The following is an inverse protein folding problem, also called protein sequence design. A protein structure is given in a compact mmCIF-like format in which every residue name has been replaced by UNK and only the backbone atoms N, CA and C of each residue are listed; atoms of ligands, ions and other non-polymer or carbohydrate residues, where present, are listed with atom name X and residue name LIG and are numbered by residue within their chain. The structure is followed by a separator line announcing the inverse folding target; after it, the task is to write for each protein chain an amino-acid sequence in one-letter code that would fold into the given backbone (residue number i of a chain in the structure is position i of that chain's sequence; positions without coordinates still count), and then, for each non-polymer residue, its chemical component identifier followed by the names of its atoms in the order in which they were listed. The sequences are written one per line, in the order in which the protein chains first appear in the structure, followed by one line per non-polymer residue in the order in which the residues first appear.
data_IF_772974628174
#
_entry.id   IF_772974628174
#
_cell.length_a   1.000
_cell.length_b   1.000
_cell.length_c   1.000
_cell.angle_alpha   90.00
_cell.angle_beta   90.00
_cell.angle_gamma   90.00
#
_symmetry.space_group_name_H-M   'P 1'
#
loop_
_entity.id
_entity.type
_entity.pdbx_description
1 polymer ?
#
# COMPACT_ATOMS: atom_id res chain seq x y z
N UNK A 1 35.22 -0.89 -21.36
CA UNK A 1 35.56 -1.23 -19.79
C UNK A 1 34.55 -0.65 -18.38
N UNK A 2 33.37 -1.14 -19.00
CA UNK A 2 31.94 -0.61 -18.26
C UNK A 2 32.34 -1.39 -16.55
N UNK A 3 32.80 -0.82 -15.64
CA UNK A 3 32.40 -1.39 -13.67
C UNK A 3 31.35 -1.41 -14.05
N UNK A 4 30.65 -2.58 -13.99
CA UNK A 4 29.67 -3.19 -12.96
C UNK A 4 29.64 -2.22 -11.91
N UNK A 5 28.70 -0.80 -12.10
CA UNK A 5 28.44 -0.58 -10.69
C UNK A 5 27.64 -1.43 -10.10
N UNK A 6 27.61 -2.46 -9.20
CA UNK A 6 26.88 -3.07 -8.29
C UNK A 6 25.47 -2.05 -8.43
N UNK A 7 24.35 -2.10 -8.26
CA UNK A 7 23.26 -1.20 -8.05
C UNK A 7 23.03 -1.85 -6.95
N UNK A 8 23.14 -0.80 -5.92
CA UNK A 8 22.89 -0.78 -4.39
C UNK A 8 21.90 -0.32 -4.22
N UNK A 9 20.77 -0.94 -3.96
CA UNK A 9 19.77 -0.96 -3.27
C UNK A 9 19.56 0.09 -1.61
N UNK A 10 18.60 0.88 -1.76
CA UNK A 10 18.62 1.76 -1.31
C UNK A 10 17.17 1.95 -0.49
N UNK A 11 17.38 1.67 1.19
CA UNK A 11 15.95 1.66 1.95
C UNK A 11 15.55 3.01 1.91
N UNK A 12 14.38 3.44 2.21
CA UNK A 12 14.00 4.75 2.27
C UNK A 12 12.37 4.15 3.00
N UNK A 13 12.65 5.73 4.38
CA UNK A 13 11.67 5.37 5.23
C UNK A 13 10.75 7.17 4.94
N UNK A 14 9.86 7.37 4.86
CA UNK A 14 8.75 8.49 4.57
C UNK A 14 8.63 8.73 6.18
N UNK A 15 8.51 7.81 7.09
CA UNK A 15 8.32 7.91 8.79
C UNK A 15 9.45 8.44 9.30
N UNK A 16 9.37 9.55 9.75
CA UNK A 16 10.55 9.78 10.80
C UNK A 16 10.55 9.00 12.51
N UNK A 17 9.28 8.57 12.41
CA UNK A 17 8.67 7.70 13.78
C UNK A 17 9.69 6.31 13.43
N UNK A 18 8.89 5.84 12.25
CA UNK A 18 9.84 4.37 11.87
C UNK A 18 11.02 4.62 12.05
N UNK A 19 11.84 5.36 11.17
CA UNK A 19 13.38 5.30 11.29
C UNK A 19 13.90 5.31 12.45
N UNK A 20 12.75 6.44 13.43
CA UNK A 20 13.37 6.18 15.09
C UNK A 20 13.11 4.61 15.76
N UNK A 21 12.07 3.80 15.05
CA UNK A 21 11.68 2.96 15.76
C UNK A 21 12.86 1.61 15.42
N UNK A 22 13.39 1.68 14.30
CA UNK A 22 14.38 1.00 13.59
C UNK A 22 15.48 1.27 14.24
N UNK A 23 16.03 2.97 14.41
CA UNK A 23 17.30 3.13 15.44
C UNK A 23 17.53 3.03 16.46
N UNK A 24 15.99 2.79 17.68
CA UNK A 24 15.74 2.14 18.80
C UNK A 24 16.05 0.63 19.23
N UNK A 25 15.11 0.12 17.92
CA UNK A 25 15.50 -1.31 18.03
C UNK A 25 16.49 -2.10 17.73
N UNK A 26 17.59 -0.85 17.27
CA UNK A 26 18.78 -1.21 16.36
C UNK A 26 19.12 -2.53 15.45
N UNK A 27 17.51 -3.06 14.87
CA UNK A 27 17.43 -3.62 13.65
C UNK A 27 18.51 -3.60 12.57
N UNK A 28 19.23 -4.14 11.83
CA UNK A 28 20.65 -4.38 10.82
C UNK A 28 22.00 -4.12 11.85
N UNK A 29 21.80 -3.25 12.58
CA UNK A 29 22.95 -3.13 13.53
C UNK A 29 23.73 -4.02 14.32
N UNK A 30 23.45 -5.77 14.52
CA UNK A 30 23.70 -6.67 15.26
C UNK A 30 25.03 -7.28 14.21
N UNK A 31 26.04 -8.11 14.56
CA UNK A 31 27.26 -8.46 14.01
C UNK A 31 26.48 -9.81 13.27
N UNK A 32 26.60 -10.20 11.73
CA UNK A 32 26.13 -10.49 10.82
C UNK A 32 24.58 -10.32 10.28
N UNK A 33 23.59 -9.11 10.90
CA UNK A 33 22.69 -8.36 10.37
C UNK A 33 23.11 -7.55 8.76
N UNK A 34 22.08 -7.92 8.11
CA UNK A 34 21.87 -6.93 7.18
C UNK A 34 20.81 -6.15 6.77
N UNK A 35 20.18 -5.25 5.71
CA UNK A 35 19.41 -4.36 5.38
C UNK A 35 17.86 -5.33 5.52
N UNK A 36 18.34 -6.66 4.69
CA UNK A 36 17.25 -7.60 4.68
C UNK A 36 16.75 -7.59 5.97
N UNK A 37 17.38 -7.88 7.74
CA UNK A 37 16.41 -7.59 8.92
C UNK A 37 15.86 -6.51 8.59
N UNK A 38 16.17 -5.88 8.43
CA UNK A 38 15.71 -4.38 8.78
C UNK A 38 13.97 -4.18 7.66
N UNK A 39 14.91 -4.94 6.67
CA UNK A 39 13.32 -4.82 5.72
C UNK A 39 12.17 -6.38 6.55
N UNK A 40 12.69 -7.18 6.84
CA UNK A 40 12.01 -8.30 7.42
C UNK A 40 10.76 -7.53 8.35
N UNK A 41 12.05 -7.09 9.61
CA UNK A 41 11.16 -6.30 10.98
C UNK A 41 9.94 -5.38 9.82
N UNK A 42 10.04 -4.82 8.67
CA UNK A 42 9.19 -3.21 8.78
C UNK A 42 7.85 -4.12 7.90
N UNK A 43 8.54 -5.49 7.26
CA UNK A 43 7.17 -6.25 6.41
C UNK A 43 6.57 -7.05 7.52
N UNK A 44 7.22 -7.42 8.55
CA UNK A 44 6.48 -8.25 9.37
C UNK A 44 5.31 -7.22 10.43
N UNK A 45 5.56 -5.89 10.32
CA UNK A 45 4.95 -5.07 11.03
C UNK A 45 3.88 -4.22 11.03
N UNK A 46 3.89 -4.37 8.95
CA UNK A 46 3.30 -3.98 8.35
C UNK A 46 3.52 -1.64 8.04
N UNK A 47 5.10 -1.99 8.40
CA UNK A 47 5.19 -0.25 8.20
C UNK A 47 5.62 -0.12 6.81
N UNK A 48 4.90 0.84 6.37
CA UNK A 48 4.98 1.39 4.84
C UNK A 48 6.73 1.96 4.89
N UNK A 49 7.06 1.06 3.55
CA UNK A 49 8.95 1.95 3.25
C UNK A 49 9.19 1.76 1.74
N UNK A 50 10.03 2.26 1.25
CA UNK A 50 10.23 2.32 -0.24
C UNK A 50 12.36 1.24 -0.60
N UNK A 51 11.98 0.51 -1.08
CA UNK A 51 13.69 0.04 -1.06
C UNK A 51 13.71 0.02 -2.84
N UNK A 52 14.54 1.15 -2.88
CA UNK A 52 14.67 1.82 -4.42
C UNK A 52 16.15 1.33 -5.37
N UNK A 53 16.20 1.31 -5.93
CA UNK A 53 17.10 1.44 -6.97
C UNK A 53 17.86 2.82 -7.40
N UNK A 54 19.22 3.63 -7.84
CA UNK A 54 19.74 4.95 -8.43
C UNK A 54 18.92 4.18 -10.12
N UNK A 55 18.70 5.54 -10.76
CA UNK A 55 18.20 5.32 -11.67
C UNK A 55 18.15 7.01 -12.66
N UNK A 56 18.08 7.02 -13.61
CA UNK A 56 18.04 8.34 -14.78
C UNK A 56 16.93 9.42 -14.35
N UNK A 57 16.86 10.31 -14.18
CA UNK A 57 16.10 11.38 -14.21
C UNK A 57 14.86 11.17 -15.32
N UNK A 58 13.53 10.75 -15.14
CA UNK A 58 12.44 10.78 -16.06
C UNK A 58 11.54 11.31 -15.90
N UNK A 59 10.72 12.01 -16.69
CA UNK A 59 9.43 12.85 -16.29
C UNK A 59 8.71 11.68 -16.18
N UNK A 60 7.53 11.59 -14.81
CA UNK A 60 6.92 10.68 -14.96
C UNK A 60 5.66 10.69 -15.81
N UNK A 61 5.42 9.72 -16.55
CA UNK A 61 4.16 9.58 -17.09
C UNK A 61 2.83 9.86 -16.32
N UNK A 62 1.95 11.40 -16.83
CA UNK A 62 1.02 10.92 -16.42
C UNK A 62 0.13 9.34 -16.30
N UNK A 63 -0.17 8.96 -15.21
CA UNK A 63 -1.22 7.28 -14.98
C UNK A 63 -1.84 7.83 -16.42
N UNK A 64 -1.66 6.35 -17.10
CA UNK A 64 -1.78 6.30 -18.76
C UNK A 64 -3.68 6.13 -18.07
N UNK A 65 -4.31 6.79 -19.17
CA UNK A 65 -5.84 6.73 -19.13
C UNK A 65 -6.28 5.64 -18.95
N UNK A 66 -7.03 5.32 -17.60
CA UNK A 66 -7.47 4.08 -17.09
C UNK A 66 -7.51 2.93 -18.36
N UNK A 67 -6.62 2.42 -19.00
CA UNK A 67 -6.49 1.53 -19.73
C UNK A 67 -7.44 -0.08 -19.53
N UNK A 68 -8.67 -0.20 -19.46
CA UNK A 68 -9.69 -1.22 -19.75
C UNK A 68 -9.97 -1.59 -18.51
N UNK A 69 -11.32 -1.23 -18.14
CA UNK A 69 -12.85 -2.04 -18.04
C UNK A 69 -12.57 -3.38 -17.94
N UNK A 70 -11.61 -4.27 -18.36
CA UNK A 70 -11.63 -5.48 -18.05
C UNK A 70 -10.81 -6.02 -16.45
N UNK A 71 -10.64 -5.33 -15.66
CA UNK A 71 -10.30 -5.62 -13.91
C UNK A 71 -11.08 -4.86 -13.53
N UNK A 72 -11.54 -3.38 -13.75
CA UNK A 72 -11.95 -2.30 -13.47
C UNK A 72 -13.95 -2.31 -12.00
N UNK A 73 -13.95 -3.75 -12.16
CA UNK A 73 -15.60 -3.85 -11.14
C UNK A 73 -16.40 -3.26 -11.39
N UNK A 74 -16.68 -3.07 -13.43
CA UNK A 74 -17.31 -2.27 -13.42
C UNK A 74 -18.88 -3.94 -13.26
N UNK A 75 -19.83 -2.90 -12.91
CA UNK A 75 -21.24 -3.97 -12.93
C UNK A 75 -22.69 -3.06 -13.11
N UNK A 76 -23.92 -3.72 -13.85
CA UNK A 76 -24.42 -3.08 -14.19
C UNK A 76 -25.55 -2.88 -12.96
N UNK A 77 -26.66 -1.89 -13.43
CA UNK A 77 -27.43 -0.86 -12.34
C UNK A 77 -27.80 -2.38 -11.42
N UNK A 78 -28.24 -2.25 -10.09
CA UNK A 78 -28.77 -3.75 -9.58
C UNK A 78 -27.92 -4.44 -8.90
N UNK A 79 -26.46 -4.83 -9.64
CA UNK A 79 -25.65 -5.57 -9.32
C UNK A 79 -25.22 -5.52 -7.79
N UNK A 80 -25.82 -6.89 -7.11
CA UNK A 80 -25.21 -6.64 -5.89
C UNK A 80 -23.55 -8.10 -5.71
N UNK A 81 -22.80 -8.01 -5.09
CA UNK A 81 -21.40 -8.57 -4.94
C UNK A 81 -22.16 -9.19 -3.98
N UNK A 82 -21.61 -10.86 -4.02
CA UNK A 82 -22.13 -11.75 -3.14
C UNK A 82 -20.69 -12.81 -2.95
N UNK A 83 -21.17 -13.76 -2.05
CA UNK A 83 -19.81 -14.68 -1.81
C UNK A 83 -19.18 -15.06 -2.69
N UNK A 84 -19.88 -15.25 -3.60
CA UNK A 84 -18.99 -15.96 -5.04
C UNK A 84 -18.17 -15.26 -5.59
N UNK A 85 -18.62 -14.02 -5.73
CA UNK A 85 -17.74 -12.79 -6.18
C UNK A 85 -16.80 -12.45 -5.22
N UNK A 86 -16.74 -12.47 -4.03
CA UNK A 86 -15.32 -12.58 -2.85
C UNK A 86 -14.28 -13.52 -2.93
N UNK A 87 -14.87 -14.90 -3.33
CA UNK A 87 -13.95 -15.80 -3.67
C UNK A 87 -13.44 -16.08 -4.64
N UNK A 88 -14.11 -15.46 -5.63
CA UNK A 88 -13.59 -14.86 -7.27
C UNK A 88 -12.59 -14.18 -7.17
N UNK A 89 -12.61 -13.32 -6.45
CA UNK A 89 -11.76 -11.57 -5.90
C UNK A 89 -10.58 -12.34 -5.56
N UNK A 90 -10.78 -13.03 -4.81
CA UNK A 90 -9.56 -13.66 -3.92
C UNK A 90 -8.83 -14.36 -4.56
N UNK A 91 -9.25 -15.29 -5.64
CA UNK A 91 -8.28 -15.97 -6.52
C UNK A 91 -7.51 -14.78 -7.17
N UNK A 92 -8.57 -13.98 -8.47
CA UNK A 92 -7.73 -12.47 -8.91
C UNK A 92 -6.66 -12.01 -7.96
N UNK A 93 -6.95 -11.00 -6.94
CA UNK A 93 -6.18 -10.62 -6.30
C UNK A 93 -4.51 -11.67 -5.84
N UNK A 94 -4.80 -12.98 -5.51
CA UNK A 94 -3.91 -13.38 -5.06
C UNK A 94 -2.90 -14.12 -6.37
N UNK A 95 -3.72 -14.19 -7.15
CA UNK A 95 -2.94 -14.28 -8.97
C UNK A 95 -2.10 -12.95 -9.20
N UNK A 96 -2.49 -11.74 -9.28
CA UNK A 96 -2.27 -10.60 -9.41
C UNK A 96 -0.99 -10.23 -7.82
N UNK A 97 -1.24 -10.44 -7.04
CA UNK A 97 -0.19 -10.28 -6.14
C UNK A 97 1.36 -10.77 -5.57
N UNK A 98 0.95 -12.81 -6.56
CA UNK A 98 1.98 -13.47 -6.97
C UNK A 98 3.04 -12.84 -8.43
N UNK A 99 2.13 -11.98 -8.54
CA UNK A 99 3.30 -11.31 -9.75
C UNK A 99 4.29 -9.96 -9.46
N UNK A 100 5.57 -9.74 -10.00
CA UNK A 100 6.60 -8.62 -9.25
C UNK A 100 5.65 -7.46 -8.18
N UNK A 101 4.51 -7.29 -8.89
CA UNK A 101 4.04 -6.08 -8.09
C UNK A 101 3.28 -6.28 -6.71
N UNK A 102 3.15 -7.63 -6.63
CA UNK A 102 2.90 -8.01 -5.05
C UNK A 102 3.98 -7.51 -4.12
N UNK A 103 5.09 -7.34 -4.73
CA UNK A 103 6.12 -6.76 -4.03
C UNK A 103 6.11 -5.26 -3.29
N UNK A 104 5.12 -3.81 -4.78
CA UNK A 104 5.05 -2.53 -4.11
C UNK A 104 3.61 -2.85 -3.00
N UNK A 105 2.76 -3.84 -3.54
CA UNK A 105 2.23 -3.76 -1.98
C UNK A 105 2.15 -4.29 -0.93
N UNK A 106 2.92 -4.85 -0.90
CA UNK A 106 4.29 -5.64 0.42
C UNK A 106 4.71 -3.91 0.73
N UNK A 107 5.06 -3.30 0.28
CA UNK A 107 6.12 -1.95 0.44
C UNK A 107 4.88 -0.99 1.05
N UNK A 108 3.72 -0.64 0.35
CA UNK A 108 2.60 0.10 1.11
C UNK A 108 2.52 0.12 2.46
N UNK A 109 2.60 -1.09 3.40
CA UNK A 109 2.68 -1.51 4.23
C UNK A 109 0.62 -1.42 4.53
N UNK A 110 0.10 -1.39 6.28
CA UNK A 110 -1.33 -0.98 5.97
C UNK A 110 -1.93 -2.13 5.98
N UNK A 111 -3.26 -1.25 5.24
CA UNK A 111 -4.35 -2.63 4.94
C UNK A 111 -3.64 -3.17 3.36
N UNK A 112 -3.24 -2.30 2.59
CA UNK A 112 -2.94 -2.96 1.43
C UNK A 112 -1.36 -4.50 1.69
N UNK A 113 -0.51 -3.16 2.60
CA UNK A 113 0.40 -4.28 2.86
C UNK A 113 0.04 -5.70 3.63
N UNK A 114 -1.27 -5.81 4.39
CA UNK A 114 -1.55 -6.93 5.08
C UNK A 114 -2.39 -7.69 4.00
N UNK A 115 -3.33 -7.42 2.86
CA UNK A 115 -3.77 -8.56 2.02
C UNK A 115 -2.59 -8.76 1.34
N UNK A 116 -1.34 -8.14 1.27
CA UNK A 116 -0.07 -9.16 0.83
C UNK A 116 0.00 -9.90 1.39
N UNK A 117 0.59 -9.59 2.59
CA UNK A 117 0.89 -10.39 3.67
C UNK A 117 0.57 -11.95 3.70
N UNK A 118 1.13 -13.11 3.86
CA UNK A 118 1.15 -14.17 3.57
C UNK A 118 0.74 -15.11 2.41
N UNK A 119 0.35 -14.16 0.73
CA UNK A 119 0.39 -14.51 -0.63
C UNK A 119 1.73 -14.12 -1.46
N UNK A 120 2.66 -13.07 -0.48
CA UNK A 120 3.54 -12.48 -1.04
C UNK A 120 4.69 -12.79 -0.26
N UNK A 121 6.00 -14.07 -0.42
CA UNK A 121 7.08 -14.20 0.12
C UNK A 121 7.99 -13.22 0.24
N UNK A 122 8.47 -13.01 1.19
CA UNK A 122 9.44 -11.72 1.92
C UNK A 122 10.61 -12.26 1.27
N UNK A 123 11.17 -13.15 0.31
CA UNK A 123 12.14 -13.18 -0.09
C UNK A 123 11.78 -12.24 -1.54
N UNK A 124 10.88 -12.39 -2.16
CA UNK A 124 10.59 -12.09 -3.09
C UNK A 124 11.15 -10.03 -3.20
N UNK A 125 10.67 -9.72 -1.68
CA UNK A 125 10.44 -8.07 -2.37
C UNK A 125 12.36 -7.95 -1.93
N UNK A 126 13.02 -8.83 -1.33
CA UNK A 126 14.96 -8.48 -1.36
C UNK A 126 15.37 -8.40 -2.65
N UNK A 127 14.70 -8.48 -3.74
CA UNK A 127 15.07 -8.62 -5.05
C UNK A 127 15.33 -7.25 -5.33
N UNK A 128 14.32 -6.27 -4.92
CA UNK A 128 14.34 -4.62 -4.92
C UNK A 128 13.48 -4.49 -6.46
N UNK A 129 12.91 -3.48 -7.18
CA UNK A 129 12.11 -3.02 -7.94
C UNK A 129 12.00 -4.03 -9.23
N UNK A 130 10.92 -4.13 -9.84
CA UNK A 130 10.58 -4.88 -10.91
C UNK A 130 11.53 -4.00 -12.04
N UNK A 131 11.79 -4.92 -13.29
CA UNK A 131 12.39 -4.82 -14.47
C UNK A 131 12.13 -3.44 -14.91
N UNK A 132 10.62 -2.97 -14.88
CA UNK A 132 9.77 -2.07 -15.78
C UNK A 132 9.53 -0.83 -14.45
N UNK A 133 10.50 -0.84 -13.24
CA UNK A 133 10.36 0.10 -12.57
C UNK A 133 10.59 2.31 -12.95
N UNK A 134 11.36 1.60 -14.58
CA UNK A 134 11.58 3.26 -15.08
C UNK A 134 10.32 3.58 -16.28
N UNK A 135 9.60 2.67 -16.08
CA UNK A 135 8.47 2.59 -17.09
C UNK A 135 7.37 3.16 -15.94
N UNK A 136 6.91 2.84 -15.48
CA UNK A 136 5.58 2.26 -14.73
C UNK A 136 5.76 3.08 -13.08
N UNK A 137 7.01 2.96 -12.42
CA UNK A 137 7.60 2.89 -10.78
C UNK A 137 7.12 4.91 -10.41
N UNK A 138 7.55 4.94 -9.13
CA UNK A 138 7.83 6.34 -8.69
C UNK A 138 8.75 6.70 -8.37
N UNK A 139 9.36 8.17 -8.50
CA UNK A 139 10.55 8.18 -8.44
C UNK A 139 10.96 9.36 -7.00
N UNK A 140 11.93 9.41 -6.28
CA UNK A 140 12.46 9.92 -5.24
C UNK A 140 13.73 11.33 -5.31
N UNK A 141 13.41 12.04 -5.37
CA UNK A 141 14.70 12.93 -5.20
C UNK A 141 15.05 13.79 -4.05
N UNK A 142 16.37 13.91 -4.23
CA UNK A 142 16.47 14.63 -2.82
C UNK A 142 16.90 16.20 -3.28
N UNK A 143 16.11 16.88 -2.44
CA UNK A 143 16.08 18.71 -2.58
C UNK A 143 17.49 18.98 -2.43
N UNK A 144 18.19 18.46 -1.74
CA UNK A 144 19.59 19.10 -1.77
C UNK A 144 20.94 18.27 -2.86
N UNK A 145 20.53 17.37 -3.08
CA UNK A 145 21.59 16.49 -4.52
C UNK A 145 20.29 15.85 -5.53
N UNK A 146 20.03 17.07 -5.98
CA UNK A 146 19.42 16.49 -7.35
C UNK A 146 19.85 15.49 -8.39
N UNK A 147 21.48 15.40 -8.24
CA UNK A 147 21.61 14.74 -8.99
C UNK A 147 21.42 13.44 -9.56
N UNK A 148 20.72 12.54 -7.65
CA UNK A 148 20.56 11.06 -7.92
C UNK A 148 18.89 11.23 -7.71
N UNK A 149 18.37 10.08 -8.55
CA UNK A 149 16.92 9.90 -8.49
C UNK A 149 16.93 8.11 -8.44
N UNK A 150 16.11 8.17 -7.73
CA UNK A 150 15.78 7.23 -6.56
C UNK A 150 14.44 6.48 -7.50
N UNK A 151 14.26 5.10 -7.94
CA UNK A 151 13.13 4.76 -8.17
C UNK A 151 12.88 3.90 -7.19
N UNK A 152 11.14 3.30 -7.33
CA UNK A 152 10.57 2.28 -6.93
C UNK A 152 9.43 1.68 -7.25
N UNK A 153 8.87 0.26 -7.12
CA UNK A 153 7.75 0.29 -7.89
C UNK A 153 6.55 0.76 -7.19
N UNK A 154 5.85 0.82 -7.85
CA UNK A 154 4.21 1.58 -7.41
C UNK A 154 3.10 1.11 -7.63
N UNK A 155 2.21 0.88 -7.35
CA UNK A 155 0.59 0.24 -7.74
C UNK A 155 -0.08 1.44 -8.30
N UNK A 156 -0.94 1.15 -8.92
CA UNK A 156 -1.34 1.76 -10.07
C UNK A 156 -3.33 1.95 -9.51
N UNK A 157 -3.90 3.11 -9.79
CA UNK A 157 -5.07 3.47 -8.96
C UNK A 157 -5.91 2.01 -9.46
N UNK A 158 -5.86 1.76 -10.80
CA UNK A 158 -6.54 0.27 -10.94
C UNK A 158 -6.26 -1.33 -9.97
N UNK A 159 -4.75 -1.21 -9.75
CA UNK A 159 -4.29 -2.07 -9.10
C UNK A 159 -4.86 -2.20 -7.53
N UNK A 160 -4.13 -1.02 -7.30
CA UNK A 160 -5.41 -1.07 -5.85
C UNK A 160 -6.90 -1.10 -5.76
N UNK A 161 -7.51 -0.62 -6.48
CA UNK A 161 -8.86 -1.03 -7.08
C UNK A 161 -9.00 -2.31 -6.89
N UNK A 162 -8.18 -3.53 -7.94
CA UNK A 162 -7.93 -4.80 -7.94
C UNK A 162 -7.63 -5.19 -6.48
N UNK A 163 -6.95 -5.15 -5.76
CA UNK A 163 -6.57 -5.23 -4.35
C UNK A 163 -7.45 -5.07 -3.37
N UNK A 164 -8.16 -3.81 -3.32
CA UNK A 164 -9.14 -3.58 -2.28
C UNK A 164 -10.61 -4.12 -2.88
N UNK A 165 -10.60 -4.86 -3.82
CA UNK A 165 -11.79 -5.16 -4.27
C UNK A 165 -12.89 -4.34 -4.72
N UNK A 166 -12.74 -2.93 -5.66
CA UNK A 166 -13.84 -2.02 -6.11
C UNK A 166 -14.51 -1.69 -7.04
N UNK A 167 -15.89 -2.40 -6.63
CA UNK A 167 -16.86 -2.01 -7.50
C UNK A 167 -17.50 -0.85 -7.87
N UNK A 168 -17.83 -0.65 -9.35
CA UNK A 168 -18.23 0.73 -10.12
C UNK A 168 -19.50 0.28 -10.50
N UNK A 169 -20.76 0.26 -9.55
CA UNK A 169 -22.04 -0.03 -10.00
C UNK A 169 -22.84 1.03 -10.93
N UNK A 170 -23.35 0.88 -12.03
CA UNK A 170 -24.25 1.48 -12.66
C UNK A 170 -25.44 2.00 -11.64
N UNK A 171 -25.85 3.85 -11.68
CA UNK A 171 -27.08 3.83 -10.37
C UNK A 171 -27.87 4.27 -11.79
N UNK A 172 -27.92 4.08 -12.98
CA UNK A 172 -28.67 4.62 -14.15
C UNK A 172 -29.30 5.77 -13.95
N UNK A 173 -28.00 6.78 -13.07
CA UNK A 173 -28.17 8.09 -13.71
C UNK A 173 -27.38 8.57 -14.45
N UNK A 174 -27.79 9.85 -14.95
CA UNK A 174 -26.61 10.10 -16.49
C UNK A 174 -25.93 11.25 -15.48
N UNK A 175 -24.86 11.45 -15.58
CA UNK A 175 -23.75 12.55 -14.82
C UNK A 175 -23.34 13.43 -16.21
N UNK A 176 -22.48 14.62 -16.01
CA UNK A 176 -22.14 15.68 -16.89
C UNK A 176 -21.60 14.90 -18.17
N UNK A 177 -20.65 13.71 -18.02
CA UNK A 177 -19.92 13.42 -18.95
C UNK A 177 -19.98 11.74 -19.22
N UNK A 178 -20.18 10.78 -18.45
CA UNK A 178 -20.67 9.43 -18.30
C UNK A 178 -21.59 8.74 -17.00
N UNK A 179 -22.01 7.84 -17.27
CA UNK A 179 -23.12 7.42 -16.00
C UNK A 179 -22.28 7.23 -14.70
N UNK A 180 -23.26 7.84 -13.76
CA UNK A 180 -22.98 8.28 -12.49
C UNK A 180 -22.76 6.60 -11.90
N UNK A 181 -21.35 6.62 -11.11
CA UNK A 181 -20.69 5.00 -10.81
C UNK A 181 -21.29 5.05 -9.11
N UNK A 182 -21.64 3.89 -8.56
CA UNK A 182 -21.92 4.00 -7.41
C UNK A 182 -20.29 3.15 -7.08
N UNK A 183 -19.38 3.50 -6.27
CA UNK A 183 -18.49 2.69 -5.87
C UNK A 183 -18.02 2.39 -4.81
N UNK A 184 -18.38 1.08 -4.37
CA UNK A 184 -17.89 0.40 -3.20
C UNK A 184 -16.78 -0.71 -3.31
N UNK A 185 -16.74 -1.45 -2.29
CA UNK A 185 -15.61 -2.15 -1.87
C UNK A 185 -15.64 -2.99 -0.80
N UNK A 186 -15.27 -4.35 -0.80
CA UNK A 186 -14.62 -5.24 0.21
C UNK A 186 -13.49 -4.73 1.13
N UNK A 187 -12.83 -4.11 0.88
CA UNK A 187 -11.68 -3.51 1.65
C UNK A 187 -11.61 -1.89 1.61
N UNK A 188 -11.24 -1.43 2.35
CA UNK A 188 -10.94 0.15 2.61
C UNK A 188 -9.98 0.36 1.86
N UNK A 189 -9.83 1.91 0.56
CA UNK A 189 -8.47 1.74 0.41
C UNK A 189 -7.86 2.41 1.06
N UNK A 190 -6.58 2.76 0.60
CA UNK A 190 -5.61 3.61 1.41
C UNK A 190 -5.96 5.47 2.12
N UNK A 191 -6.34 5.42 1.08
CA UNK A 191 -7.18 7.37 1.14
C UNK A 191 -8.43 6.61 2.71
N UNK A 192 -8.90 5.78 2.79
CA UNK A 192 -10.01 5.59 3.47
C UNK A 192 -9.03 5.09 5.20
N UNK A 193 -8.40 4.18 4.76
CA UNK A 193 -7.24 3.89 5.96
C UNK A 193 -6.44 4.82 6.66
N UNK A 194 -5.80 5.54 6.06
CA UNK A 194 -4.88 6.15 6.50
C UNK A 194 -5.83 7.57 7.45
N UNK A 195 -6.61 7.55 7.37
CA UNK A 195 -7.63 8.56 8.18
C UNK A 195 -8.24 7.71 9.27
N UNK A 196 -8.34 6.37 9.05
CA UNK A 196 -9.08 5.76 10.51
C UNK A 196 -7.97 6.22 11.95
N UNK A 197 -8.77 5.67 12.72
CA UNK A 197 -7.83 5.51 14.25
C UNK A 197 -7.15 4.62 14.41
N UNK A 198 -7.22 3.28 13.35
CA UNK A 198 -5.73 2.27 13.63
C UNK A 198 -5.41 2.84 12.52
N UNK A 199 -5.05 3.97 12.19
CA UNK A 199 -3.27 3.95 11.10
C UNK A 199 -2.96 4.88 12.01
N UNK A 200 -1.82 3.87 12.79
CA UNK A 200 -0.47 4.63 13.53
C UNK A 200 1.00 4.55 13.04
N UNK A 201 0.32 3.89 12.54
CA UNK A 201 1.90 4.07 11.32
C UNK A 201 2.61 3.09 11.40
N UNK A 202 2.23 1.39 11.80
CA UNK A 202 2.18 0.10 12.20
C UNK A 202 1.17 -0.57 12.18
N UNK A 203 1.09 -1.86 11.73
CA UNK A 203 0.25 -2.93 11.77
C UNK A 203 -0.17 -3.19 13.25
N UNK A 204 -0.97 -2.60 14.16
CA UNK A 204 -0.55 -2.97 15.32
C UNK A 204 -1.71 -4.32 15.49
N UNK A 205 -1.94 -4.93 16.72
CA UNK A 205 -2.91 -5.67 17.22
C UNK A 205 -4.20 -5.65 17.26
N UNK A 206 -4.66 -4.30 17.17
CA UNK A 206 -6.37 -3.22 16.96
C UNK A 206 -6.33 -3.62 15.33
N UNK A 207 -5.43 -3.37 14.45
CA UNK A 207 -5.65 -3.87 13.32
C UNK A 207 -6.10 -4.89 12.82
N UNK A 208 -5.13 -5.85 13.42
CA UNK A 208 -5.19 -7.52 12.91
C UNK A 208 -6.70 -7.88 13.64
N UNK A 209 -7.07 -7.63 14.87
CA UNK A 209 -8.70 -7.79 15.11
C UNK A 209 -9.90 -7.20 14.81
N UNK A 210 -9.09 -5.88 14.08
CA UNK A 210 -10.45 -5.55 13.21
C UNK A 210 -10.18 -6.06 11.70
N UNK A 211 -9.30 -6.38 11.74
CA UNK A 211 -9.40 -7.47 9.90
C UNK A 211 -9.90 -8.73 9.93
N UNK A 212 -9.54 -9.62 10.85
CA UNK A 212 -10.34 -10.64 11.09
C UNK A 212 -11.43 -10.76 11.33
N UNK A 213 -11.78 -9.82 12.27
CA UNK A 213 -13.15 -9.90 12.57
C UNK A 213 -14.06 -9.55 11.35
N UNK A 214 -14.12 -8.37 10.24
CA UNK A 214 -14.18 -8.27 9.03
C UNK A 214 -14.34 -9.12 7.90
N UNK A 215 -13.17 -9.98 8.01
CA UNK A 215 -12.96 -11.27 7.53
C UNK A 215 -14.04 -12.49 7.74
N UNK A 216 -14.27 -12.54 8.93
CA UNK A 216 -15.47 -13.47 9.20
C UNK A 216 -16.46 -12.69 8.84
N UNK A 217 -16.96 -11.26 9.54
CA UNK A 217 -18.46 -10.76 8.77
C UNK A 217 -18.25 -11.22 7.13
N UNK A 218 -17.27 -11.08 6.66
CA UNK A 218 -17.45 -11.39 4.83
C UNK A 218 -17.80 -12.52 4.52
N UNK A 219 -17.14 -14.01 5.02
CA UNK A 219 -17.17 -15.24 5.32
C UNK A 219 -18.69 -15.84 5.50
N UNK A 220 -19.37 -15.28 6.68
CA UNK A 220 -20.49 -15.29 7.62
C UNK A 220 -21.85 -14.68 6.65
N UNK A 221 -21.41 -13.90 5.56
CA UNK A 221 -22.01 -12.82 4.66
C UNK A 221 -22.94 -12.16 5.46
N UNK A 222 -22.23 -11.19 6.37
CA UNK A 222 -22.72 -10.25 7.09
C UNK A 222 -22.04 -9.05 6.81
N UNK A 223 -21.23 -8.83 5.89
CA UNK A 223 -20.49 -8.02 5.79
C UNK A 223 -20.97 -7.58 4.56
N UNK A 224 -21.47 -6.18 4.54
CA UNK A 224 -21.64 -5.31 3.20
C UNK A 224 -20.65 -4.59 2.83
N UNK A 225 -20.38 -4.41 1.35
CA UNK A 225 -19.32 -3.75 0.87
C UNK A 225 -19.87 -2.06 0.94
N UNK A 226 -18.69 -1.98 1.06
CA UNK A 226 -18.99 0.12 1.71
C UNK A 226 -18.50 1.06 0.51
N UNK A 227 -18.85 1.90 0.65
CA UNK A 227 -18.23 3.37 -0.02
C UNK A 227 -17.16 4.04 0.70
N UNK A 228 -16.60 5.01 -0.14
CA UNK A 228 -15.73 5.66 0.61
C UNK A 228 -16.10 6.45 2.06
N UNK A 229 -17.21 6.72 2.17
CA UNK A 229 -18.00 7.55 3.31
C UNK A 229 -18.28 6.65 4.38
N UNK A 230 -18.85 5.15 3.98
CA UNK A 230 -19.17 4.23 5.05
C UNK A 230 -17.73 3.81 5.73
N UNK A 231 -16.70 3.64 4.98
CA UNK A 231 -15.58 3.11 5.41
C UNK A 231 -14.47 4.08 6.21
N UNK A 232 -14.54 5.50 5.70
CA UNK A 232 -14.60 6.34 6.78
C UNK A 232 -15.21 6.55 7.99
N UNK A 233 -16.23 5.74 8.07
CA UNK A 233 -17.53 6.24 9.04
C UNK A 233 -16.88 5.09 9.99
N UNK A 234 -16.72 3.74 9.24
CA UNK A 234 -16.72 2.72 9.97
C UNK A 234 -15.26 2.28 10.85
N UNK A 235 -14.47 3.06 10.74
CA UNK A 235 -12.75 2.28 10.64
C UNK A 235 -12.24 3.85 11.29
N UNK A 236 -13.64 5.10 11.94
CA UNK A 236 -12.80 6.07 12.25
C UNK A 236 -12.33 5.82 13.50
N UNK A 237 -12.95 4.75 14.80
CA UNK A 237 -12.44 4.64 16.16
C UNK A 237 -11.74 6.06 16.76
N UNK A 238 -10.95 5.71 17.72
CA UNK A 238 -10.27 6.81 18.76
C UNK A 238 -10.21 7.75 17.84
N UNK A 239 -10.60 9.15 17.47
CA UNK A 239 -9.83 10.05 16.77
C UNK A 239 -8.96 11.09 17.50
N UNK A 240 -8.33 10.48 18.81
CA UNK A 240 -7.35 10.55 19.14
C UNK A 240 -5.73 10.05 18.81
N UNK A 241 -5.93 9.17 18.23
CA UNK A 241 -5.29 7.83 18.25
C UNK A 241 -3.94 8.72 16.91
N UNK A 242 -5.14 9.41 15.53
CA UNK A 242 -4.39 9.95 14.63
C UNK A 242 -3.37 11.37 15.03
N UNK A 243 -4.27 12.10 15.90
CA UNK A 243 -3.06 12.89 16.32
C UNK A 243 -2.08 12.78 16.68
N UNK A 244 -1.99 11.35 17.72
CA UNK A 244 -1.12 10.95 18.62
C UNK A 244 0.01 10.55 17.67
N UNK A 245 -0.43 9.86 16.56
CA UNK A 245 0.74 9.50 15.52
C UNK A 245 1.41 10.72 14.92
N UNK A 246 0.12 11.76 14.54
CA UNK A 246 0.93 12.83 13.89
C UNK A 246 1.76 13.97 14.84
N UNK A 247 1.29 14.05 15.92
CA UNK A 247 2.66 14.05 16.87
C UNK A 247 3.70 13.83 16.88
N UNK A 248 3.53 12.22 16.97
CA UNK A 248 4.40 11.18 17.43
C UNK A 248 5.57 11.54 15.96
N UNK A 249 5.08 11.86 14.72
CA UNK A 249 5.72 12.20 13.93
C UNK A 249 6.51 12.92 13.91
N UNK A 250 5.82 14.50 14.16
CA UNK A 250 6.06 15.46 14.12
C UNK A 250 7.69 15.86 15.17
N UNK A 251 7.36 15.30 16.13
CA UNK A 251 8.15 15.39 17.07
C UNK A 251 9.63 14.18 16.92
N UNK A 252 9.64 13.53 16.15
CA UNK A 252 10.46 12.31 15.88
C UNK A 252 11.18 13.41 15.10
N UNK A 253 10.87 13.47 13.55
CA UNK A 253 11.77 14.58 12.75
C UNK A 253 12.33 15.89 13.31
N UNK A 254 11.50 16.31 14.66
CA UNK A 254 12.37 17.65 14.85
C UNK A 254 13.66 16.93 15.73
N UNK A 255 13.68 15.30 16.29
CA UNK A 255 14.47 14.91 16.66
C UNK A 255 15.88 14.40 15.80
N UNK A 256 15.12 14.02 14.97
CA UNK A 256 16.75 13.46 13.74
C UNK A 256 16.93 14.28 13.14
N UNK A 257 16.32 15.62 13.00
CA UNK A 257 17.13 17.01 12.66
C UNK A 257 18.51 17.09 13.45
N UNK A 258 18.46 16.79 14.99
CA UNK A 258 19.39 17.29 15.70
C UNK A 258 20.53 16.17 15.99
N UNK A 259 20.92 15.15 15.81
CA UNK A 259 21.62 14.00 15.71
C UNK A 259 22.36 14.12 14.21
#
# INVERSE_FOLDING_TARGET
MFHSDETKEVLLLSSSASTIQVLRHQWGCRPGQSIYDIIHELLDRGIAFNFAIPGPYRSLKAEPDPIHARIAGYRPKNYKPDHLDFVAYEWHRNAFLRSPRGQAACLMGGIVGRLAHGVVPYEDVYHGPSEDVFEDGVNFQDSEQPSVTLWDDRLTSDELDLVCSVYRIDTGQRGQYSNQMNIISWWPKPLAWETSGLYIGFWSSDCEAWFQRWLDDIHSGKADLRTLAQWKHSIKFLKQCNKVAQVNEKLTAEYLQKI
#
